data_IF_898649719103
#
_entry.id   IF_898649719103
#
_cell.length_a   1.000
_cell.length_b   1.000
_cell.length_c   1.000
_cell.angle_alpha   90.00
_cell.angle_beta   90.00
_cell.angle_gamma   90.00
#
_symmetry.space_group_name_H-M   'P 1'
#
loop_
_entity.id
_entity.type
_entity.pdbx_description
1 polymer ?
#
# COMPACT_ATOMS: atom_id res chain seq x y z
N UNK A 1 -9.22 -29.86 20.99
CA UNK A 1 -11.09 -29.15 20.90
C UNK A 1 -10.41 -27.85 21.93
N UNK A 2 -10.94 -26.46 21.61
CA UNK A 2 -10.72 -25.46 22.69
C UNK A 2 -10.05 -24.25 22.84
N UNK A 3 -9.41 -24.11 21.51
CA UNK A 3 -8.04 -22.55 21.46
C UNK A 3 -9.22 -21.91 20.97
N UNK A 4 -8.79 -20.88 21.71
CA UNK A 4 -9.48 -19.30 20.47
C UNK A 4 -8.81 -19.46 18.94
N UNK A 5 -9.96 -19.34 18.26
CA UNK A 5 -9.46 -18.75 16.87
C UNK A 5 -9.98 -17.82 16.63
N UNK A 6 -8.93 -16.31 15.90
CA UNK A 6 -9.14 -15.62 15.09
C UNK A 6 -9.38 -15.21 13.95
N UNK A 7 -10.31 -14.44 13.82
CA UNK A 7 -10.33 -14.54 12.40
C UNK A 7 -10.02 -12.54 11.81
N UNK A 8 -9.39 -12.59 10.24
CA UNK A 8 -9.19 -11.14 9.90
C UNK A 8 -10.29 -10.39 9.96
N UNK A 9 -11.10 -9.54 10.05
CA UNK A 9 -12.03 -8.71 10.39
C UNK A 9 -12.10 -8.22 8.65
N UNK A 10 -13.33 -7.23 8.43
CA UNK A 10 -13.70 -6.68 7.34
C UNK A 10 -12.34 -6.22 6.43
N UNK A 11 -11.93 -5.58 5.91
CA UNK A 11 -11.58 -4.55 5.42
C UNK A 11 -11.97 -2.77 5.80
N UNK A 12 -11.73 -2.00 6.27
CA UNK A 12 -12.05 -0.14 6.79
C UNK A 12 -12.23 0.02 5.39
N UNK A 13 -13.14 1.33 5.60
CA UNK A 13 -13.26 2.33 4.70
C UNK A 13 -11.78 2.73 3.78
N UNK A 14 -12.61 2.73 2.16
CA UNK A 14 -11.19 2.88 1.64
C UNK A 14 -10.21 4.54 1.83
N UNK A 15 -8.80 3.96 1.91
CA UNK A 15 -8.15 5.25 2.77
C UNK A 15 -8.15 6.28 1.69
N UNK A 16 -8.11 5.65 0.09
CA UNK A 16 -7.90 6.71 -0.91
C UNK A 16 -8.67 6.29 -2.27
N UNK A 17 -10.00 6.73 -2.46
CA UNK A 17 -10.60 6.28 -3.37
C UNK A 17 -11.32 7.42 -4.47
N UNK A 18 -10.36 8.54 -4.13
CA UNK A 18 -10.50 9.71 -4.95
C UNK A 18 -10.32 9.48 -6.36
N UNK A 19 -10.50 10.33 -8.06
CA UNK A 19 -9.96 10.18 -9.08
C UNK A 19 -8.52 10.27 -8.92
N UNK A 20 -8.07 8.77 -10.42
CA UNK A 20 -6.94 7.97 -10.51
C UNK A 20 -6.78 7.05 -9.79
N UNK A 21 -7.74 6.40 -8.79
CA UNK A 21 -7.89 5.30 -8.25
C UNK A 21 -8.69 4.28 -9.00
N UNK A 22 -8.17 3.11 -9.07
CA UNK A 22 -8.91 2.08 -9.03
C UNK A 22 -10.30 1.63 -8.60
N UNK A 23 -10.63 2.20 -7.30
CA UNK A 23 -11.97 2.12 -6.16
C UNK A 23 -12.74 3.03 -7.04
N UNK A 24 -12.50 4.31 -7.17
CA UNK A 24 -13.27 5.27 -8.02
C UNK A 24 -13.29 4.77 -9.98
N UNK A 25 -12.32 4.30 -10.50
CA UNK A 25 -13.21 3.76 -11.07
C UNK A 25 -13.96 2.75 -11.62
N UNK A 26 -13.97 1.78 -10.83
CA UNK A 26 -14.88 0.72 -11.09
C UNK A 26 -16.46 1.44 -9.95
N UNK A 27 -16.22 2.08 -9.46
CA UNK A 27 -17.52 2.99 -8.38
C UNK A 27 -18.21 3.61 -9.71
N UNK A 28 -17.44 4.11 -10.56
CA UNK A 28 -18.10 5.03 -11.69
C UNK A 28 -18.58 3.95 -13.20
N UNK A 29 -18.53 3.12 -13.02
CA UNK A 29 -19.32 2.02 -13.70
C UNK A 29 -18.09 1.67 -14.93
N UNK A 30 -16.75 1.99 -14.84
CA UNK A 30 -15.77 1.88 -15.55
C UNK A 30 -14.89 1.03 -15.45
N UNK A 31 -14.26 0.12 -16.34
CA UNK A 31 -13.15 -0.80 -16.56
C UNK A 31 -11.45 -0.20 -15.48
N UNK A 32 -11.29 -0.85 -14.71
CA UNK A 32 -10.25 0.08 -14.30
C UNK A 32 -8.69 -1.03 -14.52
N UNK A 33 -7.63 -0.46 -15.06
CA UNK A 33 -6.25 -1.33 -15.47
C UNK A 33 -5.12 -0.55 -15.20
N UNK A 34 -5.02 -1.05 -13.95
CA UNK A 34 -3.73 -0.85 -12.98
C UNK A 34 -2.23 -1.96 -12.96
N UNK A 35 -1.12 -0.93 -14.14
CA UNK A 35 -0.23 -2.02 -14.24
C UNK A 35 0.83 -2.19 -12.75
N UNK A 36 0.97 -3.33 -12.38
CA UNK A 36 1.43 -3.45 -11.29
C UNK A 36 3.21 -3.93 -11.82
N UNK A 37 3.97 -3.63 -10.98
CA UNK A 37 5.07 -3.77 -10.52
C UNK A 37 5.63 -4.85 -9.40
N UNK A 38 5.91 -6.14 -9.78
CA UNK A 38 6.96 -7.35 -8.89
C UNK A 38 8.02 -6.71 -7.91
N UNK A 39 8.78 -5.75 -8.73
CA UNK A 39 10.17 -5.05 -7.75
C UNK A 39 9.63 -4.50 -7.06
N UNK A 40 9.10 -4.83 -5.67
CA UNK A 40 8.95 -3.97 -3.93
C UNK A 40 9.98 -2.99 -3.59
N UNK A 41 11.22 -2.55 -4.62
CA UNK A 41 12.49 -1.62 -4.28
C UNK A 41 11.55 -0.31 -4.39
N UNK A 42 11.95 0.26 -3.08
CA UNK A 42 11.32 1.51 -3.47
C UNK A 42 12.89 2.72 -3.13
N UNK A 43 13.07 3.23 -4.49
CA UNK A 43 14.18 3.51 -5.36
C UNK A 43 14.28 5.00 -4.86
N UNK A 44 13.09 5.77 -5.18
CA UNK A 44 12.95 6.62 -4.13
C UNK A 44 13.36 7.36 -2.21
N UNK A 45 13.25 5.83 -1.78
CA UNK A 45 13.29 5.54 -0.65
C UNK A 45 14.88 5.66 -0.03
N UNK A 46 15.57 5.20 -1.04
CA UNK A 46 17.40 4.56 -0.93
C UNK A 46 17.83 6.47 -0.57
N UNK A 47 17.93 7.76 -0.72
CA UNK A 47 18.66 8.20 -0.75
C UNK A 47 18.27 8.81 0.77
N UNK A 48 17.07 8.61 0.93
CA UNK A 48 16.52 8.97 2.19
C UNK A 48 16.86 8.46 3.63
N UNK A 49 16.69 6.91 3.23
CA UNK A 49 17.38 6.28 4.18
C UNK A 49 19.01 6.07 4.32
N UNK A 50 19.61 6.28 3.43
CA UNK A 50 21.50 6.19 3.31
C UNK A 50 21.51 7.87 4.03
N UNK A 51 20.96 9.08 4.13
CA UNK A 51 21.31 10.04 4.72
C UNK A 51 20.84 9.54 6.00
N UNK A 52 19.72 9.38 6.95
CA UNK A 52 19.16 8.91 8.20
C UNK A 52 20.30 8.12 8.73
N UNK A 53 20.88 6.62 8.39
CA UNK A 53 22.34 6.04 8.21
C UNK A 53 23.45 6.94 8.78
N UNK A 54 23.80 7.75 8.00
CA UNK A 54 24.86 8.28 7.72
C UNK A 54 25.15 9.62 9.34
N UNK A 55 23.78 10.12 9.26
CA UNK A 55 23.32 10.75 10.79
C UNK A 55 23.82 9.91 12.00
N UNK A 56 23.77 8.79 12.12
CA UNK A 56 23.51 8.08 13.17
C UNK A 56 25.10 7.60 13.67
N UNK A 57 25.91 7.82 12.57
CA UNK A 57 27.39 7.46 12.90
C UNK A 57 27.85 8.97 13.11
N UNK A 58 27.46 9.92 13.34
CA UNK A 58 28.18 11.08 13.76
C UNK A 58 28.22 11.93 15.17
#
# INVERSE_FOLDING_TARGET
>A
RGRPIYWIGPAGSEADAGPGTDFHAVTHGRVSITPVQVDLTQYTGIDTVGRWLAGLGS
#
